data_IF_904541313034
#
_entry.id   IF_904541313034
#
_cell.length_a   1.000
_cell.length_b   1.000
_cell.length_c   1.000
_cell.angle_alpha   90.00
_cell.angle_beta   90.00
_cell.angle_gamma   90.00
#
_symmetry.space_group_name_H-M   'P 1'
#
loop_
_entity.id
_entity.type
_entity.pdbx_description
1 polymer ?
#
# COMPACT_ATOMS: atom_id res chain seq x y z
N UNK A 1 14.23 41.61 -18.26
CA UNK A 1 15.55 40.54 -18.64
C UNK A 1 16.46 40.47 -17.03
N UNK A 2 16.60 39.18 -16.91
CA UNK A 2 16.98 38.88 -15.59
C UNK A 2 16.71 37.68 -15.24
N UNK A 3 18.21 36.58 -14.95
CA UNK A 3 17.98 35.16 -15.37
C UNK A 3 18.15 34.48 -13.94
N UNK A 4 17.14 34.20 -13.56
CA UNK A 4 17.19 33.05 -12.74
C UNK A 4 18.57 32.30 -12.63
N UNK A 5 19.52 31.86 -12.37
CA UNK A 5 20.11 30.81 -12.31
C UNK A 5 19.70 30.03 -11.41
N UNK A 6 19.56 28.61 -12.39
CA UNK A 6 19.50 26.92 -11.91
C UNK A 6 20.54 26.64 -10.98
N UNK A 7 20.87 26.76 -9.85
CA UNK A 7 21.60 26.23 -8.89
C UNK A 7 21.62 24.11 -9.26
N UNK A 8 22.58 23.79 -9.45
CA UNK A 8 22.84 22.35 -9.94
C UNK A 8 23.07 21.97 -8.64
N UNK A 9 21.85 20.94 -8.48
CA UNK A 9 21.50 19.78 -7.55
C UNK A 9 22.59 18.73 -7.30
N UNK A 10 23.34 18.02 -6.37
CA UNK A 10 24.15 17.47 -6.33
C UNK A 10 23.63 15.68 -6.77
N UNK A 11 24.55 15.66 -6.98
CA UNK A 11 24.06 13.94 -7.99
C UNK A 11 24.64 13.19 -7.05
N UNK A 12 24.50 12.87 -5.63
CA UNK A 12 25.13 12.03 -4.79
C UNK A 12 24.43 10.93 -3.77
N UNK A 13 23.99 9.46 -3.87
CA UNK A 13 24.01 8.53 -2.76
C UNK A 13 22.28 8.39 -3.96
N UNK A 14 22.32 7.32 -3.99
CA UNK A 14 21.13 6.01 -4.61
C UNK A 14 20.30 6.79 -3.71
N UNK A 15 19.21 7.46 -3.57
CA UNK A 15 17.66 7.69 -3.05
C UNK A 15 17.47 6.34 -2.77
N UNK A 16 17.10 5.49 -1.63
CA UNK A 16 15.87 5.23 -1.58
C UNK A 16 14.69 4.81 -2.27
N UNK A 17 14.51 4.36 -3.17
CA UNK A 17 12.92 3.98 -3.65
C UNK A 17 12.16 3.69 -3.34
N UNK A 18 11.92 4.41 -2.08
CA UNK A 18 10.94 3.70 -1.15
C UNK A 18 9.48 4.56 -1.50
N UNK A 19 8.41 3.67 -1.13
CA UNK A 19 7.36 4.30 -1.68
C UNK A 19 6.96 5.73 -0.87
N UNK A 20 6.87 6.81 -1.79
CA UNK A 20 6.96 8.09 -1.24
C UNK A 20 5.64 8.62 -0.90
N UNK A 21 4.35 7.82 0.00
CA UNK A 21 3.30 8.18 0.36
C UNK A 21 2.76 8.83 1.31
N UNK A 22 2.21 9.99 1.86
CA UNK A 22 1.58 9.99 3.03
C UNK A 22 0.95 9.16 4.07
N UNK A 23 1.28 8.42 4.74
CA UNK A 23 0.49 7.51 5.61
C UNK A 23 -0.33 8.29 6.92
N UNK A 24 -1.49 8.70 6.40
CA UNK A 24 -2.14 9.54 7.30
C UNK A 24 -3.07 8.24 8.11
N UNK A 25 -3.76 8.74 9.28
CA UNK A 25 -4.74 7.88 10.05
C UNK A 25 -5.80 7.95 9.90
N UNK A 26 -6.30 7.40 8.88
CA UNK A 26 -7.85 7.46 7.90
C UNK A 26 -9.32 7.02 8.30
N UNK A 27 -8.62 6.46 10.02
CA UNK A 27 -9.87 6.25 10.93
C UNK A 27 -10.36 7.31 11.33
N UNK A 28 -10.38 8.44 11.32
CA UNK A 28 -10.66 9.74 11.93
C UNK A 28 -11.37 10.56 10.62
N UNK A 29 -11.11 10.14 9.33
CA UNK A 29 -11.91 10.35 8.36
C UNK A 29 -13.46 9.72 8.11
N UNK A 30 -14.48 10.34 7.94
CA UNK A 30 -15.81 9.59 7.61
C UNK A 30 -15.79 8.79 6.26
N UNK A 31 -16.40 7.37 6.48
CA UNK A 31 -15.69 6.20 5.51
C UNK A 31 -15.72 6.54 4.27
N UNK A 32 -16.86 7.50 3.92
CA UNK A 32 -16.98 8.03 2.12
C UNK A 32 -15.61 8.77 1.86
N UNK A 33 -14.41 9.04 3.31
CA UNK A 33 -13.65 9.91 2.33
C UNK A 33 -11.94 9.28 2.76
N UNK A 34 -11.81 7.65 3.14
CA UNK A 34 -10.88 7.00 3.32
C UNK A 34 -10.59 6.55 1.87
N UNK A 35 -9.25 6.14 1.89
CA UNK A 35 -8.54 5.47 0.70
C UNK A 35 -8.69 4.23 1.10
N UNK A 36 -7.76 3.99 2.00
CA UNK A 36 -7.50 2.33 2.71
C UNK A 36 -8.49 2.01 4.09
N UNK A 37 -9.59 2.13 3.49
CA UNK A 37 -10.46 2.00 4.72
C UNK A 37 -10.44 2.03 6.14
N UNK A 38 -10.75 1.47 7.16
CA UNK A 38 -10.34 1.34 8.67
C UNK A 38 -8.49 1.54 8.56
N UNK A 39 -8.21 -0.21 8.38
CA UNK A 39 -6.85 0.29 8.48
C UNK A 39 -6.23 -0.60 7.04
N UNK A 40 -4.89 0.26 6.47
CA UNK A 40 -4.64 -0.12 5.52
C UNK A 40 -2.87 -0.46 6.18
N UNK A 41 -2.93 -2.05 5.93
CA UNK A 41 -2.10 -2.72 6.65
C UNK A 41 -0.86 -2.66 5.82
N UNK A 42 0.14 -2.34 6.17
CA UNK A 42 1.22 -2.43 5.40
C UNK A 42 2.31 -3.78 4.66
N UNK A 43 2.47 -3.51 3.64
CA UNK A 43 2.93 -4.90 3.05
C UNK A 43 5.11 -4.82 3.39
N UNK A 44 5.78 -5.60 3.64
CA UNK A 44 7.12 -5.62 4.04
C UNK A 44 7.51 -6.98 2.77
N UNK A 45 8.51 -6.22 2.30
CA UNK A 45 9.88 -6.87 1.67
C UNK A 45 11.52 -6.65 2.20
N UNK A 46 11.17 -7.88 3.10
CA UNK A 46 12.58 -6.97 4.28
C UNK A 46 12.67 -6.11 4.62
N UNK A 47 13.07 -5.13 5.00
CA UNK A 47 13.20 -4.03 5.73
C UNK A 47 12.79 -2.83 5.38
N UNK A 48 11.93 -3.37 4.11
CA UNK A 48 11.17 -2.04 3.34
C UNK A 48 9.81 -2.27 3.28
N UNK A 49 8.74 -1.13 3.06
CA UNK A 49 7.75 -0.79 2.85
C UNK A 49 7.21 -1.27 1.46
N UNK A 50 6.54 -1.84 0.77
CA UNK A 50 6.69 -2.29 -0.31
C UNK A 50 5.12 -1.92 -1.04
N UNK A 51 4.50 -1.92 -0.13
CA UNK A 51 2.94 -1.51 -0.71
C UNK A 51 2.19 -1.19 0.69
N UNK A 52 0.63 -1.07 0.63
CA UNK A 52 -0.39 -1.55 1.60
C UNK A 52 -1.39 -1.75 0.75
N UNK A 53 -2.24 -2.95 1.91
CA UNK A 53 -3.86 -3.40 1.62
C UNK A 53 -4.76 -2.97 2.61
N UNK A 54 -5.54 -2.83 2.30
CA UNK A 54 -6.69 -2.37 3.19
C UNK A 54 -8.09 -3.53 3.47
N UNK A 55 -7.56 -4.44 4.41
CA UNK A 55 -8.39 -6.08 4.74
C UNK A 55 -9.45 -5.96 5.32
N UNK A 56 -10.86 -6.54 4.80
CA UNK A 56 -12.13 -6.46 5.70
C UNK A 56 -12.68 -8.27 5.83
N UNK A 57 -12.16 -8.51 7.15
CA UNK A 57 -12.98 -9.85 7.46
C UNK A 57 -14.36 -9.51 7.65
N UNK A 58 -15.30 -10.61 7.09
CA UNK A 58 -16.78 -10.82 7.25
C UNK A 58 -16.94 -12.02 6.82
N UNK A 59 -17.26 -12.91 8.00
CA UNK A 59 -17.89 -14.54 7.79
C UNK A 59 -16.36 -15.35 7.79
N UNK A 60 -16.38 -16.08 6.51
CA UNK A 60 -15.57 -16.70 5.67
C UNK A 60 -14.12 -16.13 4.72
N UNK A 61 -14.84 -14.81 4.60
CA UNK A 61 -14.09 -13.78 3.45
C UNK A 61 -13.83 -12.94 3.93
N UNK A 62 -12.26 -12.37 3.07
CA UNK A 62 -11.81 -11.21 3.15
C UNK A 62 -12.05 -10.23 1.91
N UNK A 63 -12.37 -9.45 2.36
CA UNK A 63 -12.48 -8.34 1.26
C UNK A 63 -11.49 -7.33 1.17
N UNK A 64 -11.33 -6.88 0.48
CA UNK A 64 -9.54 -6.12 0.17
C UNK A 64 -10.20 -4.76 -0.86
N UNK A 65 -10.30 -4.14 0.57
CA UNK A 65 -11.13 -2.49 0.07
C UNK A 65 -10.13 -1.53 -1.01
N UNK A 66 -9.03 -2.21 -0.21
CA UNK A 66 -8.07 -0.97 -1.58
C UNK A 66 -7.05 -1.83 -1.42
N UNK A 67 -6.00 -1.69 -2.43
CA UNK A 67 -4.43 -1.91 -2.36
C UNK A 67 -3.77 -1.19 -3.09
N UNK A 68 -2.51 -1.01 -2.65
CA UNK A 68 -1.65 -0.07 -3.54
C UNK A 68 0.33 -0.76 -3.45
N UNK A 69 0.78 -0.52 -4.33
CA UNK A 69 2.11 -1.14 -4.21
C UNK A 69 3.40 -0.34 -4.89
N UNK A 70 4.77 -0.83 -4.59
CA UNK A 70 5.60 -0.21 -5.95
C UNK A 70 6.03 -1.27 -6.64
N UNK A 71 6.58 -0.48 -7.73
CA UNK A 71 7.34 -1.98 -8.82
C UNK A 71 8.11 -2.93 -8.39
N UNK A 72 8.61 -2.94 -6.80
CA UNK A 72 9.59 -4.00 -7.03
C UNK A 72 8.99 -5.19 -6.09
N UNK A 73 7.34 -5.23 -6.43
CA UNK A 73 6.67 -6.32 -5.64
C UNK A 73 5.81 -7.18 -7.01
N UNK A 74 5.97 -8.65 -7.70
CA UNK A 74 5.42 -8.89 -8.77
C UNK A 74 3.82 -9.46 -8.27
N UNK A 75 3.38 -9.50 -9.10
CA UNK A 75 2.02 -9.56 -8.94
C UNK A 75 1.49 -11.32 -8.89
N UNK A 76 2.83 -12.22 -8.66
CA UNK A 76 2.33 -13.48 -8.13
C UNK A 76 2.91 -13.27 -6.81
N UNK A 77 3.74 -12.55 -6.20
CA UNK A 77 4.05 -12.23 -4.68
C UNK A 77 2.81 -11.37 -3.96
N UNK A 78 1.93 -10.38 -4.62
CA UNK A 78 1.05 -9.84 -4.49
C UNK A 78 -0.62 -11.25 -4.31
N UNK A 79 -0.48 -11.90 -5.24
CA UNK A 79 -1.22 -13.32 -5.07
C UNK A 79 -0.83 -13.91 -4.04
N UNK A 80 0.14 -14.62 -3.54
CA UNK A 80 1.26 -15.52 -2.51
C UNK A 80 0.72 -14.26 -1.41
N UNK A 81 0.92 -13.31 -1.11
CA UNK A 81 0.37 -12.17 0.55
C UNK A 81 -1.27 -12.51 0.38
N UNK A 82 -1.64 -12.13 -0.63
CA UNK A 82 -3.07 -12.41 -0.49
C UNK A 82 -3.56 -13.79 0.33
N UNK A 83 -3.22 -14.72 -0.75
CA UNK A 83 -3.49 -15.44 0.25
C UNK A 83 -2.61 -16.21 1.75
N UNK A 84 -1.78 -16.02 2.09
CA UNK A 84 -0.97 -15.73 3.53
C UNK A 84 -2.16 -14.87 4.40
N UNK A 85 -2.59 -13.77 3.95
CA UNK A 85 -3.44 -12.81 4.26
C UNK A 85 -4.71 -13.74 4.74
N UNK A 86 -5.11 -14.21 3.95
CA UNK A 86 -6.73 -14.90 4.04
C UNK A 86 -6.39 -16.09 4.60
N UNK A 87 -5.25 -17.05 4.99
CA UNK A 87 -4.94 -17.88 5.73
C UNK A 87 -5.02 -17.41 7.67
N UNK A 88 -4.41 -16.04 7.54
CA UNK A 88 -3.59 -15.52 8.84
C UNK A 88 -5.07 -15.24 9.41
N UNK A 89 -6.23 -14.56 8.48
CA UNK A 89 -7.22 -14.20 8.83
C UNK A 89 -8.48 -15.67 9.11
N UNK A 90 -8.03 -16.62 8.66
CA UNK A 90 -8.94 -17.88 8.29
C UNK A 90 -10.01 -17.56 7.98
N UNK A 91 -9.55 -16.84 6.31
CA UNK A 91 -10.85 -17.18 5.42
C UNK A 91 -10.43 -18.01 4.28
N UNK A 92 -11.84 -18.66 3.63
CA UNK A 92 -11.63 -19.42 2.55
C UNK A 92 -11.80 -18.72 0.97
N UNK A 93 -12.13 -17.40 1.01
CA UNK A 93 -12.96 -16.21 0.25
C UNK A 93 -12.27 -15.52 0.05
N UNK A 94 -10.91 -15.09 -0.91
CA UNK A 94 -10.67 -13.51 -1.27
C UNK A 94 -11.48 -12.81 -2.35
N UNK A 95 -11.84 -11.16 -1.84
CA UNK A 95 -12.79 -10.56 -2.99
C UNK A 95 -12.15 -9.29 -3.07
N UNK A 96 -11.87 -8.58 -4.22
CA UNK A 96 -11.54 -7.70 -4.33
C UNK A 96 -12.45 -6.89 -4.36
N UNK A 97 -12.97 -6.04 -3.70
CA UNK A 97 -13.91 -4.55 -3.79
C UNK A 97 -13.35 -3.59 -5.01
N UNK A 98 -14.70 -3.75 -6.27
CA UNK A 98 -14.83 -2.90 -7.26
C UNK A 98 -14.09 -1.55 -6.60
N UNK A 99 -13.24 -0.74 -7.14
CA UNK A 99 -13.35 0.83 -6.90
C UNK A 99 -14.39 1.21 -7.88
#
# INVERSE_FOLDING_TARGET
MGQFSAAILPQTGSVLTGIQQDYILESYKPKLKRKFGYFGMPVLKGHRIVGRVAPRKSGETLFIEAQEFDDSISPDEIELLLQKLSTWASCSHVIMERD
#
